data_IF_736807882441
#
_entry.id   IF_736807882441
#
_cell.length_a   1.000
_cell.length_b   1.000
_cell.length_c   1.000
_cell.angle_alpha   90.00
_cell.angle_beta   90.00
_cell.angle_gamma   90.00
#
_symmetry.space_group_name_H-M   'P 1'
#
loop_
_entity.id
_entity.type
_entity.pdbx_description
1 polymer ?
#
# COMPACT_ATOMS: atom_id res chain seq x y z
N UNK A 1 -68.70 -50.98 -9.72
CA UNK A 1 -67.89 -50.87 -10.23
C UNK A 1 -66.81 -49.61 -10.03
N UNK A 2 -65.75 -50.11 -9.25
CA UNK A 2 -65.06 -49.14 -8.67
C UNK A 2 -63.99 -48.59 -9.56
N UNK A 3 -63.85 -47.12 -9.91
CA UNK A 3 -62.56 -46.83 -10.02
C UNK A 3 -62.34 -45.38 -9.64
N UNK A 4 -61.23 -45.56 -8.81
CA UNK A 4 -60.78 -44.22 -8.17
C UNK A 4 -59.24 -44.35 -7.41
N UNK A 5 -58.20 -44.42 -8.04
CA UNK A 5 -56.90 -44.47 -7.69
C UNK A 5 -55.54 -44.72 -8.04
N UNK A 6 -55.18 -43.63 -8.94
CA UNK A 6 -54.14 -43.25 -9.07
C UNK A 6 -53.37 -42.07 -9.44
N UNK A 7 -53.83 -41.13 -8.87
CA UNK A 7 -53.35 -39.57 -9.05
C UNK A 7 -52.92 -39.53 -7.77
N UNK A 8 -52.68 -39.94 -6.57
CA UNK A 8 -52.12 -39.60 -5.25
C UNK A 8 -50.70 -40.00 -5.35
N UNK A 9 -50.39 -41.27 -5.65
CA UNK A 9 -48.93 -41.46 -6.10
C UNK A 9 -48.11 -40.89 -6.64
N UNK A 10 -48.25 -40.27 -7.98
CA UNK A 10 -47.14 -39.55 -8.69
C UNK A 10 -47.01 -37.79 -8.28
N UNK A 11 -48.45 -37.97 -7.61
CA UNK A 11 -48.03 -36.60 -7.25
C UNK A 11 -47.17 -36.21 -5.78
N UNK A 12 -46.73 -37.43 -4.99
CA UNK A 12 -45.88 -37.46 -3.63
C UNK A 12 -44.47 -37.77 -4.18
N UNK A 13 -44.26 -38.81 -5.34
CA UNK A 13 -43.02 -38.87 -5.85
C UNK A 13 -42.42 -37.84 -6.58
N UNK A 14 -43.30 -36.86 -7.15
CA UNK A 14 -42.79 -35.42 -8.24
C UNK A 14 -42.65 -34.45 -6.97
N UNK A 15 -43.07 -34.65 -5.77
CA UNK A 15 -42.88 -33.73 -4.59
C UNK A 15 -41.57 -33.88 -4.10
N UNK A 16 -40.83 -35.63 -3.81
CA UNK A 16 -39.94 -36.31 -3.24
C UNK A 16 -38.74 -35.61 -4.09
N UNK A 17 -38.75 -35.99 -5.70
CA UNK A 17 -37.81 -36.02 -6.45
C UNK A 17 -37.44 -33.93 -6.18
N UNK A 18 -38.45 -33.19 -6.10
CA UNK A 18 -38.26 -31.21 -5.95
C UNK A 18 -37.43 -30.98 -5.04
N UNK A 19 -37.68 -31.96 -3.87
CA UNK A 19 -37.43 -31.47 -2.13
C UNK A 19 -35.97 -32.23 -2.33
N UNK A 20 -35.66 -33.19 -3.33
CA UNK A 20 -34.17 -34.15 -3.41
C UNK A 20 -33.10 -32.95 -4.34
N UNK A 21 -34.04 -32.05 -5.76
CA UNK A 21 -32.91 -31.63 -5.96
C UNK A 21 -32.76 -30.50 -5.42
N UNK A 22 -33.81 -29.67 -4.64
CA UNK A 22 -33.67 -28.57 -4.09
C UNK A 22 -32.55 -28.79 -2.90
N UNK A 23 -32.27 -30.20 -2.02
CA UNK A 23 -31.53 -30.05 -1.24
C UNK A 23 -29.71 -29.96 -2.05
N UNK A 24 -29.98 -31.08 -3.21
CA UNK A 24 -28.28 -31.00 -3.67
C UNK A 24 -28.18 -29.76 -4.44
N UNK A 25 -29.14 -28.95 -4.82
CA UNK A 25 -28.82 -27.72 -5.20
C UNK A 25 -28.54 -26.63 -4.05
N UNK A 26 -28.77 -26.63 -2.82
CA UNK A 26 -28.41 -26.18 -1.19
C UNK A 26 -26.93 -26.15 -1.01
N UNK A 27 -26.68 -28.16 -1.15
CA UNK A 27 -25.68 -28.39 -0.87
C UNK A 27 -24.87 -28.03 -1.96
N UNK A 28 -24.83 -27.95 -3.05
CA UNK A 28 -23.45 -27.55 -3.92
C UNK A 28 -23.51 -25.91 -3.87
N UNK A 29 -24.44 -25.20 -3.53
CA UNK A 29 -24.42 -23.87 -3.56
C UNK A 29 -23.57 -23.33 -2.14
N UNK A 30 -23.59 -24.35 -0.85
CA UNK A 30 -23.05 -24.07 0.24
C UNK A 30 -21.65 -24.81 0.09
N UNK A 31 -21.13 -24.97 -0.82
CA UNK A 31 -19.99 -26.32 -0.76
C UNK A 31 -19.38 -25.30 -1.63
N UNK A 32 -19.65 -24.17 -3.01
CA UNK A 32 -18.96 -23.52 -3.76
C UNK A 32 -18.86 -22.13 -2.75
N UNK A 33 -19.47 -21.75 -2.06
CA UNK A 33 -19.80 -20.63 -1.15
C UNK A 33 -18.63 -20.95 -0.21
N UNK A 34 -18.42 -22.19 0.61
CA UNK A 34 -17.51 -22.59 1.28
C UNK A 34 -16.19 -22.62 0.45
N UNK A 35 -15.75 -23.16 -0.58
CA UNK A 35 -14.68 -22.91 -1.34
C UNK A 35 -14.67 -20.94 -2.05
N UNK A 36 -15.14 -20.25 -2.11
CA UNK A 36 -15.44 -18.94 -2.34
C UNK A 36 -15.01 -18.34 -1.73
N UNK A 37 -15.01 -18.53 0.03
CA UNK A 37 -15.32 -18.45 1.18
C UNK A 37 -13.12 -19.10 1.94
N UNK A 38 -13.13 -20.13 1.68
CA UNK A 38 -11.43 -20.66 1.64
C UNK A 38 -10.81 -20.06 0.48
N UNK A 39 -10.86 -19.18 0.92
CA UNK A 39 -9.32 -18.29 0.21
C UNK A 39 -8.16 -19.30 -0.04
N UNK A 40 -7.46 -19.28 -0.85
CA UNK A 40 -6.08 -19.74 -0.96
C UNK A 40 -5.00 -19.18 -0.11
N UNK A 41 -5.32 -19.40 1.54
CA UNK A 41 -4.80 -18.85 2.56
C UNK A 41 -3.55 -19.71 2.54
N UNK A 42 -1.69 -19.30 2.33
CA UNK A 42 -1.69 -19.69 3.37
C UNK A 42 -0.34 -21.07 3.54
N UNK A 43 -1.12 -22.06 2.43
CA UNK A 43 0.39 -23.12 2.54
C UNK A 43 1.86 -22.61 2.56
N UNK A 44 1.93 -21.13 1.63
CA UNK A 44 3.31 -20.52 1.35
C UNK A 44 3.36 -19.79 2.25
N UNK A 45 2.30 -19.42 3.57
CA UNK A 45 2.62 -17.81 4.39
C UNK A 45 3.15 -18.56 5.94
N UNK A 46 2.21 -20.09 5.66
CA UNK A 46 2.47 -20.43 6.78
C UNK A 46 3.36 -21.51 6.81
N UNK A 47 3.72 -21.86 6.36
CA UNK A 47 5.74 -22.82 6.12
C UNK A 47 6.98 -21.59 6.26
N UNK A 48 5.99 -20.41 5.85
CA UNK A 48 7.46 -19.49 5.90
C UNK A 48 7.50 -18.98 7.37
N UNK A 49 6.02 -18.66 8.14
CA UNK A 49 5.78 -18.57 9.18
C UNK A 49 6.53 -19.50 10.64
N UNK A 50 6.45 -20.81 9.69
CA UNK A 50 7.01 -22.04 10.29
C UNK A 50 8.52 -22.56 10.75
N UNK A 51 8.96 -21.59 9.14
CA UNK A 51 10.24 -21.47 8.64
C UNK A 51 11.31 -20.58 9.72
N UNK A 52 10.89 -19.51 10.34
CA UNK A 52 10.80 -18.22 11.28
C UNK A 52 10.56 -19.15 12.59
N UNK A 53 10.15 -19.93 13.05
CA UNK A 53 10.10 -20.22 14.19
C UNK A 53 10.85 -20.78 14.35
N UNK A 54 11.60 -21.82 13.89
CA UNK A 54 12.87 -22.83 13.85
C UNK A 54 14.37 -21.80 13.50
N UNK A 55 14.03 -20.42 12.82
CA UNK A 55 15.11 -20.15 12.61
C UNK A 55 16.27 -19.83 13.69
N UNK A 56 17.68 -19.82 13.26
CA UNK A 56 18.84 -19.87 14.08
C UNK A 56 19.13 -18.15 14.04
N UNK A 57 18.52 -17.65 12.82
CA UNK A 57 18.97 -15.77 12.97
C UNK A 57 18.68 -14.97 14.63
N UNK A 58 19.78 -14.96 15.21
CA UNK A 58 20.18 -13.92 15.89
C UNK A 58 18.58 -13.36 16.21
N UNK A 59 18.73 -12.20 15.17
CA UNK A 59 17.38 -11.28 15.00
C UNK A 59 16.00 -11.57 15.40
N UNK A 60 16.21 -12.86 14.76
CA UNK A 60 14.51 -13.31 14.95
C UNK A 60 14.61 -14.21 15.86
N UNK A 61 15.38 -15.10 16.20
CA UNK A 61 15.30 -16.02 17.97
C UNK A 61 15.03 -15.18 18.95
N UNK A 62 15.84 -13.77 18.84
CA UNK A 62 15.53 -12.72 20.34
C UNK A 62 14.20 -11.86 19.58
N UNK A 63 14.03 -11.61 18.77
CA UNK A 63 12.84 -10.38 18.29
C UNK A 63 11.55 -11.47 18.58
N UNK A 64 11.74 -12.76 18.23
CA UNK A 64 10.10 -13.79 18.38
C UNK A 64 9.75 -13.55 19.75
N UNK A 65 10.59 -13.54 20.98
CA UNK A 65 10.46 -13.42 22.28
C UNK A 65 9.77 -12.24 22.74
N UNK A 66 10.57 -11.10 22.25
CA UNK A 66 10.83 -9.91 22.94
C UNK A 66 9.02 -8.57 21.93
N UNK A 67 9.47 -9.20 20.75
CA UNK A 67 8.57 -8.40 19.25
C UNK A 67 8.26 -9.16 18.61
N UNK A 68 6.92 -10.04 19.09
CA UNK A 68 7.15 -12.01 18.35
C UNK A 68 5.87 -10.40 16.81
N UNK A 69 4.70 -9.96 17.30
CA UNK A 69 4.07 -9.02 15.72
C UNK A 69 5.34 -8.62 15.00
N UNK A 70 6.54 -8.76 15.00
CA UNK A 70 7.61 -8.12 13.72
C UNK A 70 7.86 -8.72 13.23
N UNK A 71 8.14 -10.39 14.03
CA UNK A 71 9.16 -11.56 13.11
C UNK A 71 7.43 -12.22 12.56
N UNK A 72 6.27 -12.11 13.05
CA UNK A 72 5.36 -12.16 12.16
C UNK A 72 5.05 -11.91 11.11
N UNK A 73 4.76 -10.64 10.93
CA UNK A 73 4.50 -9.66 9.85
C UNK A 73 5.11 -9.43 8.90
N UNK A 74 6.81 -9.84 9.30
CA UNK A 74 8.16 -10.03 8.46
C UNK A 74 7.94 -11.35 7.91
N UNK A 75 7.53 -12.45 8.46
CA UNK A 75 7.17 -13.52 7.82
C UNK A 75 6.15 -13.59 6.90
N UNK A 76 5.23 -12.80 6.94
CA UNK A 76 4.17 -12.76 6.16
C UNK A 76 4.89 -12.11 4.31
N UNK A 77 6.20 -11.19 4.46
CA UNK A 77 6.10 -10.35 3.55
C UNK A 77 6.67 -11.29 2.60
N UNK A 78 6.65 -10.16 1.36
CA UNK A 78 7.61 -10.19 -0.04
C UNK A 78 9.05 -10.63 0.07
N UNK A 79 9.49 -9.54 1.48
CA UNK A 79 11.36 -9.23 1.73
C UNK A 79 11.64 -10.89 2.14
N UNK A 80 10.49 -11.56 3.20
CA UNK A 80 11.22 -12.36 3.97
C UNK A 80 11.11 -13.25 2.72
N UNK A 81 10.14 -13.49 1.69
CA UNK A 81 10.13 -14.43 0.64
C UNK A 81 11.14 -14.37 -0.48
N UNK A 82 12.02 -13.22 -0.10
CA UNK A 82 13.00 -12.64 -1.58
C UNK A 82 14.40 -12.78 -0.57
N UNK A 83 14.29 -13.34 0.77
CA UNK A 83 15.32 -13.76 1.30
C UNK A 83 15.63 -12.62 1.56
N UNK A 84 15.37 -11.55 2.09
CA UNK A 84 15.92 -10.64 3.01
C UNK A 84 16.00 -10.58 4.25
N UNK A 85 17.38 -10.47 5.08
CA UNK A 85 17.54 -10.39 6.41
C UNK A 85 17.20 -9.31 6.83
N UNK A 86 16.82 -9.51 8.12
CA UNK A 86 16.59 -8.25 9.60
C UNK A 86 17.69 -6.68 9.18
N UNK A 87 19.07 -7.29 9.30
CA UNK A 87 20.28 -7.03 8.62
C UNK A 87 20.05 -6.44 7.85
N UNK A 88 19.82 -6.53 6.70
CA UNK A 88 19.69 -6.04 5.14
C UNK A 88 19.41 -4.60 5.57
N UNK A 89 18.08 -4.52 6.17
CA UNK A 89 17.96 -3.45 6.25
C UNK A 89 17.60 -2.31 7.56
N UNK A 90 18.65 -2.92 8.57
CA UNK A 90 18.65 -2.13 9.97
C UNK A 90 19.79 -2.35 10.38
N UNK A 91 20.90 -3.25 10.17
CA UNK A 91 22.38 -3.30 10.07
C UNK A 91 23.28 -1.80 9.96
N UNK A 92 23.62 -1.23 10.10
CA UNK A 92 24.92 -0.35 9.54
C UNK A 92 26.29 -0.44 10.75
N UNK A 93 27.23 0.88 10.48
CA UNK A 93 28.44 0.98 10.66
C UNK A 93 28.02 1.81 11.36
N UNK A 94 28.58 1.89 12.73
CA UNK A 94 28.72 2.51 13.93
C UNK A 94 28.95 4.29 13.91
N UNK A 95 29.53 4.40 13.07
CA UNK A 95 29.68 6.01 12.41
C UNK A 95 28.45 6.32 11.59
N UNK A 96 27.38 5.43 11.49
CA UNK A 96 26.47 5.83 10.23
C UNK A 96 25.48 7.04 11.20
N UNK A 97 24.52 8.07 10.50
CA UNK A 97 24.18 8.62 10.85
C UNK A 97 22.83 8.40 12.68
N UNK A 98 22.17 8.37 12.95
CA UNK A 98 21.38 7.89 13.88
C UNK A 98 21.63 6.57 14.07
N UNK A 99 22.82 5.50 13.62
CA UNK A 99 23.13 4.12 14.26
C UNK A 99 23.07 3.90 15.79
N UNK A 100 22.49 3.05 16.53
CA UNK A 100 21.96 2.82 17.86
C UNK A 100 22.78 1.41 18.27
N UNK A 101 23.87 1.40 19.15
CA UNK A 101 24.33 -0.19 19.79
C UNK A 101 22.83 -1.01 19.90
N UNK A 102 23.37 -2.03 19.85
CA UNK A 102 22.11 -3.12 19.93
C UNK A 102 22.52 -4.77 20.08
N UNK A 103 23.10 -5.39 21.08
CA UNK A 103 23.83 -6.29 21.31
C UNK A 103 24.66 -6.39 20.30
N UNK A 104 25.65 -6.11 20.80
CA UNK A 104 27.01 -6.03 19.96
C UNK A 104 26.95 -5.57 18.44
N UNK A 105 26.20 -5.01 17.74
CA UNK A 105 26.03 -4.34 16.48
C UNK A 105 25.32 -3.23 16.28
N UNK A 106 24.92 -2.15 15.33
CA UNK A 106 24.49 -1.15 15.26
C UNK A 106 23.55 -1.21 13.92
N UNK A 107 22.31 -0.96 14.60
CA UNK A 107 21.14 -1.11 14.10
C UNK A 107 20.53 1.07 13.71
N UNK A 108 19.97 0.86 12.80
CA UNK A 108 18.48 1.98 12.44
C UNK A 108 17.33 1.69 13.07
N UNK A 109 16.86 1.80 14.12
CA UNK A 109 15.39 1.34 14.66
C UNK A 109 14.11 1.52 13.85
N UNK A 110 15.12 2.94 12.83
CA UNK A 110 13.83 2.83 11.79
C UNK A 110 14.48 3.26 10.35
N UNK A 111 14.81 2.43 9.52
CA UNK A 111 15.40 2.40 8.26
C UNK A 111 15.09 3.45 7.53
N UNK A 112 16.32 4.06 6.80
CA UNK A 112 16.02 5.33 6.01
C UNK A 112 16.19 4.99 4.36
N UNK A 113 15.19 5.69 3.89
CA UNK A 113 15.38 5.80 2.16
C UNK A 113 16.70 5.23 1.73
N UNK A 114 17.43 5.64 2.21
CA UNK A 114 19.21 4.97 1.66
C UNK A 114 18.95 3.34 1.60
N UNK A 115 18.68 2.64 3.14
CA UNK A 115 18.17 1.59 3.21
C UNK A 115 17.46 0.42 1.94
N UNK A 116 16.36 1.21 1.81
CA UNK A 116 15.72 1.03 0.30
C UNK A 116 16.25 0.99 -1.06
N UNK A 117 17.22 2.01 -1.10
CA UNK A 117 17.56 2.42 -2.38
C UNK A 117 18.68 1.29 -3.01
N UNK A 118 19.18 0.74 -1.76
CA UNK A 118 20.39 -0.64 -1.79
C UNK A 118 19.65 -1.63 -3.36
N UNK A 119 18.34 -1.64 -3.22
CA UNK A 119 17.62 -2.66 -3.72
C UNK A 119 16.66 -1.99 -4.66
N UNK A 120 15.95 -0.78 -4.53
CA UNK A 120 14.80 -0.56 -5.07
C UNK A 120 15.31 0.98 -5.81
N UNK A 121 16.63 1.20 -6.45
CA UNK A 121 17.01 2.18 -6.67
C UNK A 121 16.25 3.27 -7.74
N UNK A 122 15.36 2.49 -8.80
CA UNK A 122 14.53 3.49 -9.78
C UNK A 122 13.81 3.48 -8.74
N UNK A 123 12.73 2.93 -7.71
CA UNK A 123 11.65 3.13 -7.09
C UNK A 123 12.03 4.58 -6.69
N UNK A 124 12.89 4.22 -5.70
CA UNK A 124 13.65 5.67 -4.90
C UNK A 124 13.96 6.98 -6.04
N UNK A 125 14.66 6.89 -6.95
CA UNK A 125 14.88 7.86 -7.87
C UNK A 125 13.78 8.58 -8.91
N UNK A 126 12.60 7.41 -8.94
CA UNK A 126 11.20 7.89 -9.01
C UNK A 126 11.10 8.94 -8.06
N UNK A 127 10.39 7.96 -7.04
CA UNK A 127 10.10 9.01 -5.89
C UNK A 127 11.03 10.36 -5.57
N UNK A 128 12.28 10.52 -5.90
CA UNK A 128 12.77 12.10 -5.45
C UNK A 128 11.99 13.31 -6.66
N UNK A 129 11.66 12.86 -7.83
CA UNK A 129 11.20 13.77 -8.41
C UNK A 129 9.30 13.83 -8.09
N UNK A 130 9.47 12.43 -7.44
CA UNK A 130 7.50 13.24 -7.52
C UNK A 130 7.60 14.29 -5.86
N UNK A 131 6.06 14.81 -6.08
CA UNK A 131 5.52 15.80 -5.25
C UNK A 131 5.63 15.06 -4.05
N UNK A 132 5.64 13.70 -3.23
CA UNK A 132 5.46 12.92 -2.32
C UNK A 132 7.36 13.21 -1.74
N UNK A 133 7.65 13.48 -2.36
CA UNK A 133 9.74 13.79 -1.67
C UNK A 133 9.59 15.01 -1.14
N UNK A 134 10.65 15.72 -1.04
CA UNK A 134 10.69 17.10 -0.80
C UNK A 134 9.60 18.29 -0.95
N UNK A 135 9.04 18.11 -2.08
CA UNK A 135 8.23 19.15 -2.11
C UNK A 135 6.79 18.82 -0.96
N UNK A 136 6.28 17.71 -0.80
CA UNK A 136 5.38 17.57 0.23
C UNK A 136 5.88 17.90 1.66
N UNK A 137 7.23 18.09 2.20
CA UNK A 137 7.89 18.36 3.10
C UNK A 137 7.83 20.17 3.39
N UNK A 138 8.60 20.41 2.01
CA UNK A 138 8.74 22.14 1.81
C UNK A 138 7.42 23.02 2.18
N UNK A 139 6.45 21.80 1.60
CA UNK A 139 5.12 22.60 2.00
C UNK A 139 4.60 22.95 2.63
N UNK A 140 5.04 22.90 4.26
CA UNK A 140 4.53 23.38 5.43
C UNK A 140 6.27 23.84 6.30
N UNK A 141 7.13 23.57 5.83
CA UNK A 141 8.51 23.89 6.56
C UNK A 141 9.30 24.61 6.05
N UNK A 142 9.45 25.05 4.38
CA UNK A 142 9.75 25.71 4.00
C UNK A 142 10.99 25.25 3.21
N UNK A 143 11.81 25.70 2.59
CA UNK A 143 13.14 25.55 1.76
C UNK A 143 14.11 25.88 3.03
N UNK A 144 14.29 26.69 3.49
CA UNK A 144 15.30 27.43 4.51
C UNK A 144 15.46 26.29 5.36
N UNK A 145 14.68 25.48 6.02
CA UNK A 145 15.41 24.17 6.62
C UNK A 145 15.85 23.12 6.35
N UNK A 146 16.31 23.54 4.52
CA UNK A 146 16.96 22.03 4.18
C UNK A 146 18.42 22.51 4.32
N UNK A 147 18.77 21.42 4.10
CA UNK A 147 20.73 21.84 3.97
C UNK A 147 21.26 21.93 2.59
N UNK A 148 21.99 22.11 2.28
CA UNK A 148 22.57 22.63 1.35
C UNK A 148 22.21 21.08 -0.01
N UNK A 149 22.67 20.09 0.54
CA UNK A 149 22.55 18.91 -0.12
C UNK A 149 20.94 18.35 -0.69
N UNK A 150 19.86 18.78 -0.02
CA UNK A 150 19.01 18.68 0.03
C UNK A 150 17.93 19.56 -0.25
N UNK A 151 18.73 20.76 -0.70
CA UNK A 151 18.25 21.79 -1.13
C UNK A 151 18.63 21.85 -2.81
N UNK A 152 19.75 21.02 -3.07
CA UNK A 152 20.48 20.66 -4.82
C UNK A 152 19.41 19.91 -4.74
N UNK A 153 18.87 18.77 -4.01
CA UNK A 153 17.72 17.65 -4.67
C UNK A 153 16.56 18.38 -5.01
N UNK A 154 15.92 19.30 -4.19
CA UNK A 154 14.75 19.98 -4.11
C UNK A 154 14.74 20.75 -5.53
N UNK A 155 15.37 21.27 -6.00
CA UNK A 155 16.12 22.42 -6.94
C UNK A 155 15.81 21.66 -8.43
N UNK A 156 16.36 20.41 -8.11
CA UNK A 156 16.88 19.18 -9.11
C UNK A 156 15.30 18.66 -9.45
N UNK A 157 14.19 18.93 -8.67
CA UNK A 157 12.77 18.55 -9.02
C UNK A 157 12.00 19.15 -9.83
N UNK A 158 11.82 19.06 -10.94
CA UNK A 158 10.99 19.65 -12.09
C UNK A 158 10.05 20.89 -11.34
N UNK A 159 9.90 21.92 -11.97
CA UNK A 159 9.12 23.10 -11.32
C UNK A 159 7.53 22.97 -11.13
N UNK A 160 7.11 22.26 -12.14
CA UNK A 160 5.76 21.88 -12.01
C UNK A 160 5.44 20.66 -10.97
N UNK A 161 6.51 19.99 -10.47
CA UNK A 161 6.08 19.34 -9.29
C UNK A 161 6.81 19.41 -7.46
N UNK A 162 7.49 20.83 -7.97
CA UNK A 162 7.65 21.91 -6.52
C UNK A 162 6.68 22.14 -5.62
N UNK A 163 5.25 22.36 -6.56
CA UNK A 163 4.07 23.21 -6.06
C UNK A 163 3.90 24.24 -6.35
N UNK A 164 2.90 25.06 -6.01
CA UNK A 164 2.59 26.46 -5.89
C UNK A 164 3.32 27.39 -4.71
N UNK A 165 3.54 26.93 -3.69
CA UNK A 165 4.00 27.20 -2.80
C UNK A 165 4.99 26.85 -1.98
N UNK A 166 6.72 27.49 -1.98
CA UNK A 166 7.34 27.72 -1.76
C UNK A 166 7.77 28.04 0.21
N UNK A 167 6.54 28.57 0.37
CA UNK A 167 6.30 29.31 1.79
C UNK A 167 6.66 28.78 3.23
N UNK A 168 6.99 28.68 3.89
CA UNK A 168 7.05 27.74 4.96
C UNK A 168 5.73 28.50 5.94
N UNK A 169 4.98 27.13 6.27
CA UNK A 169 3.57 27.52 6.93
C UNK A 169 3.66 28.27 8.28
N UNK A 170 3.04 29.61 8.62
CA UNK A 170 2.66 30.17 9.76
C UNK A 170 2.73 29.21 10.99
N UNK A 171 2.15 27.84 10.69
CA UNK A 171 1.97 27.04 11.23
C UNK A 171 2.62 26.43 11.91
N UNK A 172 3.55 26.32 11.09
CA UNK A 172 5.49 25.50 11.37
C UNK A 172 6.17 26.46 12.74
N UNK A 173 6.12 27.75 12.48
CA UNK A 173 6.28 28.54 13.27
C UNK A 173 5.73 28.64 15.18
N UNK A 174 4.37 28.83 14.74
CA UNK A 174 3.44 28.80 15.91
C UNK A 174 3.31 27.50 16.66
N UNK A 175 3.56 26.35 15.97
CA UNK A 175 3.59 24.95 16.92
C UNK A 175 4.52 24.41 17.69
N UNK A 176 4.19 24.25 18.63
CA UNK A 176 5.08 23.20 19.62
C UNK A 176 5.67 21.83 18.68
N UNK A 177 6.96 22.01 18.48
CA UNK A 177 7.38 20.98 18.12
C UNK A 177 7.12 19.36 18.16
N UNK A 178 6.97 19.37 19.35
CA UNK A 178 6.18 17.89 20.11
C UNK A 178 5.15 18.14 19.28
N UNK A 179 3.87 18.92 18.88
CA UNK A 179 2.66 18.84 18.49
C UNK A 179 2.74 18.59 16.78
N UNK A 180 3.55 19.11 15.90
CA UNK A 180 3.95 19.08 15.08
C UNK A 180 4.35 17.69 14.50
N UNK A 181 4.58 17.36 15.11
CA UNK A 181 5.20 15.48 14.74
C UNK A 181 3.79 14.87 15.03
N UNK A 182 2.56 14.93 15.03
CA UNK A 182 1.12 14.65 15.49
C UNK A 182 0.21 15.40 14.23
N UNK A 183 0.36 16.85 13.81
CA UNK A 183 0.01 17.67 13.00
C UNK A 183 0.22 17.50 11.96
N UNK A 184 1.22 18.19 11.36
CA UNK A 184 1.71 18.69 10.30
C UNK A 184 2.13 17.23 9.24
N UNK A 185 3.12 16.73 10.59
CA UNK A 185 4.09 15.66 10.11
C UNK A 185 3.37 14.43 9.80
N UNK A 186 2.06 14.48 10.47
CA UNK A 186 1.76 13.27 10.00
C UNK A 186 1.45 12.89 8.78
N UNK A 187 1.27 13.74 7.65
CA UNK A 187 1.40 13.69 6.69
C UNK A 187 1.91 13.89 5.43
N UNK A 188 2.88 15.21 6.10
CA UNK A 188 3.81 15.77 5.58
C UNK A 188 5.43 15.40 5.70
N UNK A 189 5.59 14.24 6.62
CA UNK A 189 6.75 13.57 6.73
C UNK A 189 7.18 12.52 5.64
N UNK A 190 6.02 12.33 4.94
CA UNK A 190 6.64 12.11 3.67
C UNK A 190 7.90 11.77 2.66
N UNK A 191 7.91 13.29 2.79
CA UNK A 191 8.92 13.74 2.33
C UNK A 191 9.93 14.48 3.01
N UNK A 192 10.21 13.75 4.10
CA UNK A 192 11.09 14.18 5.52
C UNK A 192 12.61 14.09 5.21
N UNK A 193 13.52 15.17 4.98
CA UNK A 193 14.93 14.75 4.64
C UNK A 193 15.37 13.90 6.12
N UNK A 194 16.18 13.26 5.57
CA UNK A 194 17.18 12.17 6.66
C UNK A 194 18.29 12.51 7.22
N UNK A 195 18.81 12.44 8.43
CA UNK A 195 20.67 12.88 8.11
C UNK A 195 21.76 11.93 7.12
N UNK A 196 21.22 11.23 7.03
CA UNK A 196 22.09 10.26 6.12
C UNK A 196 22.27 11.26 4.61
N UNK A 197 21.40 12.13 4.37
CA UNK A 197 21.00 12.83 3.05
C UNK A 197 20.02 12.32 2.29
N UNK A 198 19.39 11.28 2.70
CA UNK A 198 18.30 10.67 1.96
C UNK A 198 16.84 11.28 2.31
N UNK A 199 15.86 11.40 0.94
CA UNK A 199 14.67 11.94 1.45
C UNK A 199 13.66 10.72 1.29
N UNK A 200 12.41 11.00 2.41
CA UNK A 200 11.08 10.42 2.40
C UNK A 200 11.18 9.10 3.70
N UNK A 201 9.88 9.16 3.26
CA UNK A 201 9.54 7.98 4.39
C UNK A 201 8.86 6.27 3.73
N UNK A 202 9.31 5.78 3.30
CA UNK A 202 8.74 4.08 1.99
C UNK A 202 7.47 3.60 2.95
N UNK A 203 8.13 3.69 4.06
CA UNK A 203 6.96 3.08 5.40
C UNK A 203 5.53 4.06 5.65
N UNK A 204 5.37 5.17 4.59
CA UNK A 204 3.76 5.68 4.62
C UNK A 204 3.58 5.06 3.83
N UNK A 205 3.39 4.32 2.48
CA UNK A 205 2.58 3.54 1.74
C UNK A 205 2.75 2.35 2.06
N UNK A 206 3.99 1.82 2.43
CA UNK A 206 4.43 0.61 2.44
C UNK A 206 4.93 0.31 4.19
N UNK A 207 3.53 -0.55 4.66
CA UNK A 207 3.18 -0.76 5.78
C UNK A 207 4.70 -2.02 5.97
N UNK A 208 5.61 -1.73 7.28
CA UNK A 208 6.37 -2.52 8.15
C UNK A 208 5.75 -3.15 8.79
N UNK A 209 5.97 -4.50 9.36
CA UNK A 209 6.90 -5.58 8.28
C UNK A 209 6.37 -6.15 7.21
N UNK A 210 5.32 -5.77 7.03
CA UNK A 210 4.85 -6.80 6.01
C UNK A 210 5.03 -6.78 4.17
N UNK A 211 4.89 -5.33 4.59
CA UNK A 211 5.17 -4.74 3.05
C UNK A 211 4.51 -5.49 2.03
N UNK A 212 3.13 -5.59 1.77
CA UNK A 212 1.46 -6.11 1.04
C UNK A 212 1.84 -5.62 -0.23
N UNK A 213 2.02 -5.92 -0.90
CA UNK A 213 1.19 -5.12 -2.56
C UNK A 213 -0.23 -4.81 -2.14
N UNK A 214 -0.70 -5.92 -1.72
CA UNK A 214 -2.29 -5.55 -1.52
C UNK A 214 -2.91 -4.26 -0.31
N UNK A 215 -1.58 -3.81 0.96
CA UNK A 215 -2.14 -2.48 1.20
C UNK A 215 -1.50 -1.46 0.52
N UNK A 216 -0.46 -1.88 0.07
CA UNK A 216 0.40 -0.70 -0.65
C UNK A 216 -1.06 -0.15 -1.75
N UNK A 217 -1.31 -1.10 -2.45
CA UNK A 217 -2.55 -0.79 -3.91
C UNK A 217 -3.71 -0.50 -3.18
N UNK A 218 -4.44 -0.51 -1.86
CA UNK A 218 -5.43 -0.13 -1.54
C UNK A 218 -5.49 1.59 -1.14
N UNK A 219 -7.01 1.86 -1.04
CA UNK A 219 -6.76 3.09 -1.27
C UNK A 219 -6.82 4.04 0.43
N UNK A 220 -7.28 3.39 1.29
CA UNK A 220 -6.62 3.37 2.68
C UNK A 220 -5.55 3.83 3.26
N UNK A 221 -4.27 3.39 2.19
CA UNK A 221 -2.99 3.52 2.22
C UNK A 221 -3.11 5.65 1.98
N UNK A 222 -3.70 5.87 0.98
CA UNK A 222 -3.51 6.90 0.52
C UNK A 222 -4.48 7.73 1.39
N UNK A 223 -5.64 7.25 1.80
CA UNK A 223 -6.11 8.15 2.71
C UNK A 223 -6.16 8.74 4.19
N UNK A 224 -4.86 8.16 4.81
CA UNK A 224 -4.21 8.72 5.71
C UNK A 224 -3.65 9.84 6.00
N UNK A 225 -3.48 10.50 4.19
CA UNK A 225 -3.39 11.92 4.22
C UNK A 225 -4.03 12.84 3.53
N UNK A 226 -4.92 12.39 2.59
CA UNK A 226 -5.54 12.59 1.24
C UNK A 226 -6.90 12.44 1.73
N UNK A 227 -7.51 13.62 2.72
CA UNK A 227 -8.96 13.82 3.61
C UNK A 227 -8.70 14.55 4.16
N UNK A 228 -10.23 15.37 4.06
CA UNK A 228 -10.10 16.56 4.63
C UNK A 228 -11.04 17.44 3.55
N UNK A 229 -10.69 18.69 4.11
CA UNK A 229 -11.09 20.41 3.61
C UNK A 229 -10.13 20.06 2.29
N UNK A 230 -8.84 19.65 2.49
CA UNK A 230 -7.39 20.31 1.88
C UNK A 230 -7.06 19.54 0.60
N UNK A 231 -7.04 18.17 1.51
CA UNK A 231 -7.06 17.06 0.51
C UNK A 231 -8.38 15.79 0.15
N UNK A 232 -9.39 16.51 -0.62
CA UNK A 232 -10.66 15.25 -0.36
C UNK A 232 -10.75 13.91 -1.20
N UNK A 233 -9.66 13.76 -1.54
CA UNK A 233 -9.36 12.48 -2.95
C UNK A 233 -10.42 11.30 -1.87
N UNK A 234 -10.50 11.43 -0.96
CA UNK A 234 -10.59 10.02 -0.45
C UNK A 234 -12.11 10.10 -0.57
N UNK A 235 -12.80 11.15 0.21
CA UNK A 235 -14.58 11.56 0.08
C UNK A 235 -14.82 11.37 -1.73
N UNK A 236 -13.88 12.00 -2.49
CA UNK A 236 -14.37 12.51 -3.86
C UNK A 236 -14.04 11.01 -4.21
N UNK A 237 -13.42 9.89 -4.31
CA UNK A 237 -13.51 8.70 -4.89
C UNK A 237 -14.19 7.41 -4.08
N UNK A 238 -14.58 7.65 -3.16
CA UNK A 238 -15.58 7.01 -1.99
C UNK A 238 -17.11 7.28 -2.64
N UNK A 239 -17.53 8.44 -3.09
CA UNK A 239 -18.38 8.84 -4.16
C UNK A 239 -18.60 8.51 -5.80
N UNK A 240 -17.41 8.28 -6.27
CA UNK A 240 -17.11 7.95 -7.64
C UNK A 240 -17.92 6.86 -7.75
N UNK A 241 -18.21 5.73 -8.82
CA UNK A 241 -18.49 4.82 -9.84
C UNK A 241 -16.95 4.03 -9.19
N UNK A 242 -15.90 4.38 -9.06
CA UNK A 242 -14.79 3.47 -8.95
C UNK A 242 -14.28 3.11 -7.38
N UNK A 243 -14.70 4.01 -6.72
CA UNK A 243 -14.89 3.75 -4.99
C UNK A 243 -15.94 2.77 -4.64
N UNK A 244 -17.18 3.26 -5.45
CA UNK A 244 -18.21 2.32 -5.25
C UNK A 244 -18.04 0.41 -5.53
N UNK A 245 -17.04 0.60 -6.54
CA UNK A 245 -16.80 -0.52 -6.99
C UNK A 245 -15.91 -1.58 -5.83
N UNK A 246 -15.17 -0.45 -5.54
CA UNK A 246 -13.92 -1.43 -4.29
C UNK A 246 -14.77 -1.62 -3.29
N UNK A 247 -15.66 -0.69 -2.94
CA UNK A 247 -16.00 -0.86 -1.46
C UNK A 247 -16.89 -1.93 -1.49
N UNK A 248 -17.67 -2.50 -2.93
CA UNK A 248 -18.90 -3.21 -2.79
C UNK A 248 -17.74 -5.27 -3.57
N UNK A 249 -16.80 -4.36 -4.51
CA UNK A 249 -16.49 -6.05 -4.93
C UNK A 249 -15.20 -6.14 -4.04
N UNK A 250 -13.95 -5.09 -3.91
CA UNK A 250 -12.85 -4.86 -3.77
C UNK A 250 -12.04 -5.93 -3.13
N UNK A 251 -12.79 -6.52 -1.88
CA UNK A 251 -12.20 -8.18 -1.68
C UNK A 251 -11.83 -9.23 -2.51
N UNK A 252 -12.63 -9.21 -3.49
CA UNK A 252 -12.53 -9.81 -4.59
C UNK A 252 -11.30 -9.56 -5.50
N UNK A 253 -10.70 -8.73 -5.82
CA UNK A 253 -9.59 -8.15 -6.97
C UNK A 253 -8.24 -9.24 -6.29
N UNK A 254 -7.33 -9.21 -7.52
CA UNK A 254 -6.27 -9.55 -7.37
C UNK A 254 -5.49 -8.99 -7.12
N UNK A 255 -5.06 -8.66 -5.77
CA UNK A 255 -4.13 -7.34 -5.34
C UNK A 255 -2.37 -7.65 -5.21
N UNK A 256 -1.99 -9.24 -5.11
CA UNK A 256 -1.18 -9.21 -5.41
C UNK A 256 -0.71 -9.67 -7.04
N UNK A 257 -1.48 -9.51 -8.07
CA UNK A 257 -1.01 -8.97 -9.93
C UNK A 257 0.40 -8.71 -9.83
N UNK A 258 1.09 -8.91 -10.67
CA UNK A 258 2.08 -8.82 -11.09
C UNK A 258 1.77 -7.09 -11.40
N UNK A 259 2.76 -5.97 -11.34
CA UNK A 259 2.82 -4.68 -11.38
C UNK A 259 2.88 -4.66 -12.71
N UNK A 260 3.61 -4.91 -13.15
CA UNK A 260 3.95 -4.90 -14.74
C UNK A 260 3.07 -5.63 -15.62
N UNK A 261 1.79 -5.86 -15.53
CA UNK A 261 0.75 -6.84 -16.29
C UNK A 261 -0.41 -7.03 -15.54
N UNK A 262 -0.83 -5.53 -15.10
CA UNK A 262 -1.83 -5.84 -14.49
C UNK A 262 -3.41 -5.67 -15.53
N UNK A 263 -4.21 -6.07 -15.44
CA UNK A 263 -5.62 -6.21 -16.30
C UNK A 263 -6.70 -5.52 -15.69
N UNK A 264 -7.53 -5.54 -16.26
CA UNK A 264 -9.33 -5.10 -15.82
C UNK A 264 -9.45 -6.58 -15.23
N UNK A 265 -9.30 -7.60 -15.62
CA UNK A 265 -9.66 -8.48 -14.57
C UNK A 265 -9.01 -8.59 -13.37
N UNK A 266 -7.87 -7.86 -12.99
CA UNK A 266 -7.03 -8.01 -11.80
C UNK A 266 -7.81 -6.68 -11.16
N UNK A 267 -8.11 -6.09 -11.70
CA UNK A 267 -8.78 -4.56 -11.26
C UNK A 267 -9.96 -3.93 -12.02
N UNK A 268 -11.15 -4.59 -12.13
CA UNK A 268 -12.20 -3.67 -12.40
C UNK A 268 -12.87 -2.56 -12.38
N UNK A 269 -12.04 -1.85 -11.41
CA UNK A 269 -12.21 -0.85 -11.07
C UNK A 269 -10.97 -0.32 -10.86
N UNK A 270 -10.29 0.88 -10.91
CA UNK A 270 -9.03 1.41 -10.62
C UNK A 270 -8.60 2.05 -8.85
N UNK A 271 -7.79 1.62 -8.32
CA UNK A 271 -7.86 2.40 -6.46
C UNK A 271 -6.78 3.36 -7.47
N UNK A 272 -6.77 4.66 -6.27
CA UNK A 272 -5.45 5.89 -6.38
C UNK A 272 -4.33 5.25 -7.03
N UNK A 273 -3.79 4.15 -6.13
CA UNK A 273 -2.19 3.51 -6.49
C UNK A 273 -2.16 2.67 -8.26
N UNK A 274 -3.23 2.12 -8.55
CA UNK A 274 -3.36 1.04 -9.84
C UNK A 274 -3.65 2.56 -10.55
N UNK A 275 -4.13 3.84 -10.83
CA UNK A 275 -4.17 5.14 -11.82
C UNK A 275 -2.90 5.47 -11.86
N UNK A 276 -2.14 5.94 -10.56
CA UNK A 276 -1.43 6.77 -10.18
C UNK A 276 0.34 6.07 -10.25
N UNK A 277 0.10 5.13 -9.59
CA UNK A 277 2.12 4.03 -9.81
C UNK A 277 1.70 2.81 -10.42
N UNK A 278 0.28 1.83 -10.15
CA UNK A 278 0.63 0.88 -11.46
C UNK A 278 0.33 0.75 -12.22
N UNK A 279 1.56 0.05 -12.80
CA UNK A 279 1.63 -0.59 -14.83
C UNK A 279 0.05 -1.13 -14.98
N UNK A 280 -0.38 -0.87 -15.91
CA UNK A 280 -1.50 -1.14 -16.49
C UNK A 280 -2.11 -0.86 -18.10
N UNK A 281 -1.85 -1.87 -18.65
CA UNK A 281 -1.84 -1.55 -20.42
C UNK A 281 -0.48 -1.52 -20.73
N UNK A 282 -0.26 -0.24 -21.57
CA UNK A 282 0.70 -0.03 -21.78
C UNK A 282 2.04 1.09 -20.51
N UNK A 283 1.00 1.38 -20.12
CA UNK A 283 1.79 2.00 -19.30
C UNK A 283 2.63 0.84 -18.20
N UNK A 284 4.11 1.61 -17.89
CA UNK A 284 4.39 1.18 -16.78
C UNK A 284 4.19 1.76 -15.47
N UNK A 285 4.77 0.99 -14.01
CA UNK A 285 4.90 1.01 -12.74
C UNK A 285 5.75 2.77 -12.45
N UNK A 286 5.57 3.59 -11.32
CA UNK A 286 5.88 4.90 -11.14
C UNK A 286 5.78 4.79 -9.31
N UNK A 287 7.13 5.41 -9.03
CA UNK A 287 6.64 6.32 -7.96
C UNK A 287 7.00 7.75 -7.94
N UNK A 288 6.93 8.09 -9.07
CA UNK A 288 6.67 9.09 -8.89
C UNK A 288 4.63 9.56 -9.43
N UNK A 289 4.13 10.19 -7.99
CA UNK A 289 2.79 9.72 -8.03
C UNK A 289 2.44 11.65 -9.37
N UNK A 290 3.84 12.28 -9.10
CA UNK A 290 2.86 13.57 -10.05
C UNK A 290 3.12 13.25 -11.71
N UNK A 291 3.73 11.78 -11.90
CA UNK A 291 3.89 12.08 -13.45
C UNK A 291 3.08 11.66 -14.42
N UNK A 292 1.48 11.22 -13.56
CA UNK A 292 0.10 10.79 -14.33
C UNK A 292 -0.82 11.84 -13.56
N UNK A 293 -0.27 13.42 -13.33
CA UNK A 293 -1.59 13.98 -12.90
C UNK A 293 -2.25 14.93 -13.86
N UNK A 294 -1.09 15.01 -14.97
CA UNK A 294 -2.02 15.03 -16.73
C UNK A 294 -2.41 14.47 -17.67
N UNK A 295 -2.91 13.07 -16.98
CA UNK A 295 -3.88 12.37 -17.67
C UNK A 295 -5.08 13.14 -18.42
N UNK A 296 -5.27 13.05 -19.69
CA UNK A 296 -6.15 13.02 -20.52
C UNK A 296 -7.16 11.88 -19.82
N UNK A 297 -8.11 11.81 -19.01
CA UNK A 297 -9.23 11.19 -19.23
C UNK A 297 -9.89 11.07 -20.10
N UNK A 298 -10.03 9.99 -21.08
CA UNK A 298 -10.52 9.74 -21.99
C UNK A 298 -12.18 10.42 -22.22
N UNK A 299 -12.28 11.71 -21.38
CA UNK A 299 -13.52 12.25 -21.77
C UNK A 299 -13.71 12.77 -22.87
N UNK A 300 -14.19 12.79 -23.72
CA UNK A 300 -14.21 13.24 -25.20
C UNK A 300 -14.33 14.88 -25.48
N UNK A 301 -14.49 15.77 -24.08
CA UNK A 301 -14.48 16.71 -23.77
C UNK A 301 -14.02 17.22 -23.09
N UNK A 302 -13.10 16.21 -22.24
CA UNK A 302 -11.74 16.75 -21.27
C UNK A 302 -10.86 17.38 -22.12
N UNK A 303 -10.60 19.37 -21.93
CA UNK A 303 -9.45 19.79 -22.30
C UNK A 303 -8.50 19.41 -21.28
N UNK A 304 -7.39 19.98 -21.82
CA UNK A 304 -6.18 19.58 -21.21
C UNK A 304 -6.20 21.00 -20.29
N UNK A 305 -6.29 20.22 -18.70
CA UNK A 305 -5.68 21.01 -17.19
C UNK A 305 -4.71 21.13 -16.77
N UNK A 306 -4.45 22.11 -16.73
CA UNK A 306 -3.17 21.63 -15.39
C UNK A 306 -3.32 21.53 -14.29
N UNK A 307 -2.49 20.31 -13.50
CA UNK A 307 -3.03 19.53 -12.27
C UNK A 307 -3.30 20.31 -11.06
N UNK A 308 -3.22 21.69 -11.18
CA UNK A 308 -3.71 22.41 -10.45
C UNK A 308 -4.87 23.58 -10.86
N UNK A 309 -5.47 23.43 -11.37
CA UNK A 309 -6.76 24.12 -11.93
C UNK A 309 -7.84 23.53 -11.61
#
# INVERSE_FOLDING_TARGET
MNEGGGSGSILTASRLLIIGLVAVIVVLGMALIIQAIARPTAAGVETRVNALATSTDECVACHRRTTPGIVEQYGVSTMAAAGVACRDCHEVPAAYPAAVEHEGTHVLPSPTTAMCQKCHGQEVAQFYQSRHSLPAYVAYAGTEVLTPEHLALYEAIPEAEQGPEQMRSVLFDLEDKRLTRFACEACHSIGLPAEDGSVGKCQKCHLRHEFSLEQARKPETCNNCHIGPDHPQWEIYQESPHGIAYMTQGDRWNWEADAGTLTVNDFPAPTCAICHMSGFGPTGTTHDVGDRLTWYLFAPISERRPAWE
#
